data_IF_882028198831
#
_entry.id   IF_882028198831
#
_cell.length_a   1.000
_cell.length_b   1.000
_cell.length_c   1.000
_cell.angle_alpha   90.00
_cell.angle_beta   90.00
_cell.angle_gamma   90.00
#
_symmetry.space_group_name_H-M   'P 1'
#
loop_
_entity.id
_entity.type
_entity.pdbx_description
1 polymer ?
#
# COMPACT_ATOMS: atom_id res chain seq x y z
N UNK A 1 -21.06 20.91 -3.38
CA UNK A 1 -20.14 21.49 -2.36
C UNK A 1 -19.19 22.35 -3.37
N UNK A 2 -18.91 24.17 -2.91
CA UNK A 2 -18.52 24.77 -3.88
C UNK A 2 -16.98 24.49 -4.02
N UNK A 3 -16.59 24.70 -5.52
CA UNK A 3 -14.99 24.65 -5.45
C UNK A 3 -14.32 25.49 -5.08
N UNK A 4 -14.03 27.05 -4.67
CA UNK A 4 -13.84 27.75 -3.70
C UNK A 4 -13.71 27.22 -2.29
N UNK A 5 -14.54 26.13 -1.53
CA UNK A 5 -14.66 26.06 -0.39
C UNK A 5 -13.67 25.05 -0.24
N UNK A 6 -13.50 24.29 -1.33
CA UNK A 6 -12.95 22.91 -1.00
C UNK A 6 -11.10 22.99 -0.95
N UNK A 7 -11.00 24.32 -2.24
CA UNK A 7 -9.47 24.93 -2.03
C UNK A 7 -8.83 25.70 -1.09
N UNK A 8 -10.16 26.19 -0.40
CA UNK A 8 -9.71 26.85 0.87
C UNK A 8 -9.22 25.76 1.91
N UNK A 9 -9.85 24.92 1.99
CA UNK A 9 -9.55 24.03 3.02
C UNK A 9 -8.69 22.89 2.61
N UNK A 10 -8.06 22.94 1.58
CA UNK A 10 -6.69 22.44 1.08
C UNK A 10 -5.60 23.60 1.41
N UNK A 11 -5.51 24.64 1.31
CA UNK A 11 -4.49 25.83 1.52
C UNK A 11 -4.29 25.96 3.00
N UNK A 12 -5.55 25.67 3.77
CA UNK A 12 -5.16 25.56 5.15
C UNK A 12 -5.01 24.38 5.69
N UNK A 13 -4.12 23.46 5.16
CA UNK A 13 -3.62 22.17 6.41
C UNK A 13 -2.35 22.34 6.50
N UNK A 14 -1.73 22.44 7.51
CA UNK A 14 -0.55 22.73 8.28
C UNK A 14 -0.12 22.19 6.65
N UNK A 15 1.14 22.32 6.66
CA UNK A 15 2.47 22.17 6.23
C UNK A 15 2.91 20.67 6.71
N UNK A 16 2.58 20.52 8.07
CA UNK A 16 2.74 19.37 8.48
C UNK A 16 2.55 18.31 8.09
N UNK A 17 0.79 18.37 7.75
CA UNK A 17 0.33 16.99 7.25
C UNK A 17 0.57 16.65 5.53
N UNK A 18 1.22 17.96 4.48
CA UNK A 18 1.75 17.54 3.58
C UNK A 18 3.51 16.51 4.24
N UNK A 19 4.08 17.01 4.51
CA UNK A 19 5.21 16.04 4.89
C UNK A 19 5.53 15.05 5.74
N UNK A 20 4.32 14.55 6.42
CA UNK A 20 4.91 13.26 6.91
C UNK A 20 4.93 11.85 5.88
N UNK A 21 6.43 11.20 6.53
CA UNK A 21 6.27 10.78 5.90
C UNK A 21 5.29 9.50 5.43
N UNK A 22 4.94 8.63 4.71
CA UNK A 22 4.11 7.69 4.81
C UNK A 22 4.38 6.74 5.39
N UNK A 23 3.33 5.56 6.24
CA UNK A 23 3.92 4.55 6.71
C UNK A 23 4.17 3.33 5.86
N UNK A 24 5.56 2.52 5.81
CA UNK A 24 5.67 1.18 4.93
C UNK A 24 4.17 0.70 4.31
N UNK A 25 3.31 0.53 5.35
CA UNK A 25 1.56 -0.14 5.03
C UNK A 25 1.00 0.79 4.18
N UNK A 26 1.16 2.01 4.29
CA UNK A 26 0.04 3.33 3.26
C UNK A 26 0.89 3.06 1.98
N UNK A 27 2.29 3.49 2.06
CA UNK A 27 3.01 3.08 0.47
C UNK A 27 2.83 1.40 0.11
N UNK A 28 2.70 0.41 0.62
CA UNK A 28 1.99 -0.48 0.46
C UNK A 28 0.23 -0.78 -0.41
N UNK A 29 -0.31 0.10 0.34
CA UNK A 29 -1.45 0.22 -0.26
C UNK A 29 -1.85 1.19 -1.53
N UNK A 30 -0.97 2.30 -1.49
CA UNK A 30 -1.10 2.88 -2.92
C UNK A 30 0.05 2.29 -3.98
N UNK A 31 0.40 1.78 -3.69
CA UNK A 31 1.38 0.89 -4.46
C UNK A 31 0.53 -0.23 -5.30
N UNK A 32 -0.09 -1.23 -4.07
CA UNK A 32 -0.59 -2.40 -4.59
C UNK A 32 -2.14 -2.10 -5.34
N UNK A 33 -2.79 -1.07 -5.42
CA UNK A 33 -4.02 -0.15 -5.41
C UNK A 33 -3.37 0.56 -7.04
N UNK A 34 -2.21 1.05 -7.44
CA UNK A 34 -1.88 1.15 -8.90
C UNK A 34 -1.60 0.20 -9.46
N UNK A 35 -1.23 -1.37 -8.72
CA UNK A 35 -1.15 -2.88 -9.44
C UNK A 35 -2.38 -3.53 -10.05
N UNK A 36 -2.92 -3.41 -8.97
CA UNK A 36 -4.80 -3.24 -9.44
C UNK A 36 -5.24 -3.00 -10.32
N UNK A 37 -4.90 -1.68 -9.86
CA UNK A 37 -5.94 -0.52 -11.31
C UNK A 37 -5.36 -1.07 -12.83
N UNK A 38 -3.95 -1.02 -12.92
CA UNK A 38 -3.13 -1.85 -14.16
C UNK A 38 -3.88 -3.23 -14.39
N UNK A 39 -4.18 -4.14 -13.45
CA UNK A 39 -4.42 -5.02 -13.65
C UNK A 39 -6.32 -5.39 -14.16
N UNK A 40 -6.91 -4.56 -14.02
CA UNK A 40 -8.62 -4.22 -14.39
C UNK A 40 -8.43 -3.36 -16.33
N UNK A 41 -7.34 -2.61 -16.06
CA UNK A 41 -7.02 -1.90 -17.47
C UNK A 41 -6.61 -3.00 -18.70
N UNK A 42 -5.99 -3.99 -18.06
CA UNK A 42 -5.56 -4.91 -19.26
C UNK A 42 -6.66 -6.09 -19.30
N UNK A 43 -6.91 -6.43 -18.15
CA UNK A 43 -8.69 -7.29 -18.45
C UNK A 43 -9.55 -6.89 -19.43
N UNK A 44 -9.44 -4.79 -18.95
CA UNK A 44 -10.88 -4.17 -19.97
C UNK A 44 -10.55 -4.78 -21.52
N UNK A 45 -8.76 -4.38 -21.79
CA UNK A 45 -8.29 -4.46 -23.13
C UNK A 45 -9.07 -5.96 -23.75
N UNK A 46 -8.77 -7.26 -23.00
CA UNK A 46 -9.18 -8.24 -23.60
C UNK A 46 -8.29 -9.60 -23.29
N UNK A 47 -7.17 -8.78 -22.02
CA UNK A 47 -6.49 -10.04 -20.80
C UNK A 47 -7.47 -10.92 -20.60
N UNK A 48 -6.89 -12.07 -20.52
CA UNK A 48 -7.34 -13.03 -19.77
C UNK A 48 -7.11 -13.00 -18.05
N UNK A 49 -8.46 -13.11 -17.39
CA UNK A 49 -8.76 -12.78 -16.43
C UNK A 49 -7.70 -13.95 -15.09
N UNK A 50 -7.49 -14.84 -15.68
CA UNK A 50 -6.68 -16.07 -14.03
C UNK A 50 -5.07 -15.35 -14.60
N UNK A 51 -4.80 -15.45 -15.73
CA UNK A 51 -3.45 -14.61 -16.11
C UNK A 51 -2.99 -13.31 -15.39
N UNK A 52 -3.86 -12.25 -15.16
CA UNK A 52 -3.93 -10.86 -15.17
C UNK A 52 -3.78 -11.09 -13.49
N UNK A 53 -4.82 -12.06 -12.74
CA UNK A 53 -4.97 -12.20 -11.57
C UNK A 53 -3.39 -13.12 -10.88
N UNK A 54 -2.65 -13.79 -11.71
CA UNK A 54 -1.59 -14.30 -11.16
C UNK A 54 -0.46 -13.75 -11.63
N UNK A 55 -0.16 -12.48 -12.49
CA UNK A 55 0.39 -11.19 -12.10
C UNK A 55 0.53 -10.29 -11.90
N UNK A 56 -1.19 -10.29 -10.81
CA UNK A 56 -1.55 -9.26 -9.80
C UNK A 56 -0.80 -10.43 -8.51
N UNK A 57 -0.91 -11.03 -8.16
CA UNK A 57 -0.64 -11.72 -7.38
C UNK A 57 1.14 -11.88 -6.75
N UNK A 58 1.55 -12.44 -7.71
CA UNK A 58 3.18 -12.07 -7.64
C UNK A 58 3.22 -10.71 -7.36
N UNK A 59 3.01 -9.71 -8.06
CA UNK A 59 3.08 -8.45 -8.03
C UNK A 59 2.95 -7.66 -6.62
N UNK A 60 1.68 -8.16 -5.97
CA UNK A 60 1.46 -7.97 -4.65
C UNK A 60 2.52 -8.58 -3.50
N UNK A 61 3.23 -9.87 -3.84
CA UNK A 61 4.12 -10.49 -3.05
C UNK A 61 5.22 -9.65 -3.31
N UNK A 62 5.78 -9.52 -4.80
CA UNK A 62 7.24 -8.31 -4.63
C UNK A 62 6.75 -6.74 -3.91
N UNK A 63 5.73 -6.20 -3.60
CA UNK A 63 5.63 -4.97 -2.96
C UNK A 63 5.34 -5.29 -1.66
N UNK A 64 4.77 -6.50 -0.92
CA UNK A 64 5.42 -7.00 0.00
C UNK A 64 6.64 -6.72 0.98
N UNK A 65 7.11 -7.71 -0.19
CA UNK A 65 9.01 -7.68 0.06
C UNK A 65 9.66 -6.44 0.33
N UNK A 66 9.46 -5.34 -0.87
CA UNK A 66 9.65 -4.12 -0.84
C UNK A 66 9.67 -3.03 0.29
N UNK A 67 8.27 -3.32 0.71
CA UNK A 67 7.76 -2.73 1.59
C UNK A 67 8.05 -3.17 3.36
N UNK A 68 8.29 -4.11 3.29
CA UNK A 68 8.52 -5.44 4.47
C UNK A 68 6.73 -5.54 4.88
N UNK A 69 5.97 -5.20 4.18
CA UNK A 69 4.68 -5.61 4.84
C UNK A 69 4.26 -7.22 4.66
N UNK A 70 4.59 -8.14 5.26
CA UNK A 70 4.71 -9.54 5.73
C UNK A 70 3.00 -9.36 6.50
N UNK A 71 2.31 -10.70 5.95
CA UNK A 71 0.74 -10.91 6.43
C UNK A 71 0.61 -10.81 7.83
N UNK A 72 2.12 -11.30 8.52
CA UNK A 72 1.95 -11.89 9.60
C UNK A 72 1.72 -10.93 10.63
N UNK A 73 0.72 -10.58 11.25
CA UNK A 73 0.43 -9.95 12.82
C UNK A 73 0.67 -11.01 13.80
N UNK A 74 2.21 -11.18 13.95
CA UNK A 74 2.53 -12.14 15.12
C UNK A 74 4.14 -11.75 15.01
N UNK A 75 4.83 -11.82 16.55
CA UNK A 75 5.79 -11.24 17.20
C UNK A 75 7.00 -12.21 15.59
N UNK A 76 7.03 -12.49 14.99
CA UNK A 76 7.88 -13.09 14.46
C UNK A 76 7.52 -13.09 12.68
N UNK A 77 8.49 -12.61 11.90
CA UNK A 77 8.43 -13.57 10.47
C UNK A 77 8.44 -14.70 10.29
N UNK A 78 8.45 -14.36 9.06
CA UNK A 78 8.88 -16.45 8.64
C UNK A 78 10.08 -16.94 8.99
N UNK A 79 11.10 -16.02 9.18
CA UNK A 79 12.85 -16.22 9.18
C UNK A 79 12.98 -15.60 10.66
N UNK A 80 12.20 -15.75 11.59
CA UNK A 80 11.95 -15.30 13.18
C UNK A 80 12.44 -14.21 13.43
N UNK A 81 12.71 -13.05 12.61
CA UNK A 81 12.65 -11.11 12.77
C UNK A 81 11.60 -11.09 13.33
N UNK A 82 11.65 -10.15 14.74
CA UNK A 82 10.46 -9.68 15.14
C UNK A 82 10.38 -8.15 14.76
N UNK A 83 9.50 -7.84 15.01
CA UNK A 83 9.47 -6.26 14.00
C UNK A 83 9.65 -5.50 15.00
N UNK A 84 10.81 -4.23 15.71
CA UNK A 84 10.76 -3.05 16.39
C UNK A 84 10.05 -2.79 17.08
N UNK A 85 8.66 -2.25 16.17
CA UNK A 85 7.61 -1.73 17.03
C UNK A 85 6.79 -3.02 18.03
N UNK A 86 6.97 -4.10 18.36
CA UNK A 86 6.63 -4.90 19.22
C UNK A 86 7.01 -5.00 20.50
N UNK A 87 6.22 -5.06 21.55
CA UNK A 87 6.65 -5.56 23.09
C UNK A 87 7.32 -6.45 22.97
N UNK A 88 8.92 -6.25 23.67
CA UNK A 88 9.73 -7.37 24.04
C UNK A 88 8.75 -7.62 25.30
N UNK A 89 8.26 -9.10 25.49
CA UNK A 89 7.79 -9.79 26.46
C UNK A 89 8.94 -10.05 27.36
N UNK A 90 9.19 -9.27 28.70
CA UNK A 90 9.86 -9.29 29.84
C UNK A 90 9.96 -11.01 30.38
#
# INVERSE_FOLDING_TARGET
MKRRTFLHAVAVMPAAYAHQPLSARERYRIDASVARSAMLDRIAQGGEFDAELARFELKAQLLREKHNVFLWDGPTTARGYRHPSWPQEA
#
